data_IF_763585405039
#
_entry.id   IF_763585405039
#
_cell.length_a   1.000
_cell.length_b   1.000
_cell.length_c   1.000
_cell.angle_alpha   90.00
_cell.angle_beta   90.00
_cell.angle_gamma   90.00
#
_symmetry.space_group_name_H-M   'P 1'
#
loop_
_entity.id
_entity.type
_entity.pdbx_description
1 polymer ?
#
# COMPACT_ATOMS: atom_id res chain seq x y z
N UNK A 1 18.36 34.11 2.67
CA UNK A 1 17.77 34.68 0.93
C UNK A 1 19.27 33.94 0.03
N UNK A 2 18.47 33.11 -0.72
CA UNK A 2 18.87 32.42 -1.60
C UNK A 2 18.23 30.58 -2.03
N UNK A 3 16.99 31.03 -2.33
CA UNK A 3 16.31 30.18 -2.84
C UNK A 3 16.96 29.25 -4.02
N UNK A 4 16.77 27.57 -3.94
CA UNK A 4 17.71 27.15 -5.06
C UNK A 4 16.49 25.89 -5.25
N UNK A 5 15.31 26.30 -5.56
CA UNK A 5 14.58 25.66 -6.35
C UNK A 5 15.25 26.24 -7.93
N UNK A 6 15.56 25.15 -8.56
CA UNK A 6 15.18 25.08 -10.16
C UNK A 6 15.76 23.46 -10.65
N UNK A 7 14.56 23.06 -10.96
CA UNK A 7 14.91 21.66 -11.60
C UNK A 7 15.40 22.05 -13.04
N UNK A 8 16.14 21.56 -13.31
CA UNK A 8 16.96 22.09 -15.04
C UNK A 8 15.58 21.60 -16.38
N UNK A 9 15.56 22.61 -17.06
CA UNK A 9 14.46 22.36 -17.74
C UNK A 9 15.05 21.21 -18.96
N UNK A 10 16.04 20.64 -19.13
CA UNK A 10 16.62 19.40 -19.67
C UNK A 10 16.85 18.13 -18.57
N UNK A 11 17.47 16.96 -19.65
CA UNK A 11 18.56 16.34 -18.60
C UNK A 11 19.61 15.57 -19.26
N UNK A 12 20.61 14.92 -18.77
CA UNK A 12 21.29 13.91 -19.07
C UNK A 12 20.81 12.58 -18.93
N UNK A 13 20.87 11.97 -19.99
CA UNK A 13 20.64 10.49 -20.25
C UNK A 13 21.99 9.52 -19.97
N UNK A 14 21.63 8.71 -19.52
CA UNK A 14 22.91 7.40 -19.67
C UNK A 14 22.35 5.94 -19.89
N UNK A 15 22.04 5.45 -20.90
CA UNK A 15 22.31 4.35 -21.05
C UNK A 15 23.33 3.22 -20.25
N UNK A 16 23.34 2.37 -19.23
CA UNK A 16 24.20 1.60 -18.51
C UNK A 16 24.18 0.34 -18.39
N UNK A 17 25.18 -0.63 -18.16
CA UNK A 17 24.71 -2.16 -17.50
C UNK A 17 25.17 -1.97 -16.34
N UNK A 18 24.44 -3.38 -15.66
CA UNK A 18 24.89 -3.16 -14.15
C UNK A 18 26.55 -3.90 -14.02
N UNK A 19 27.44 -3.43 -13.10
CA UNK A 19 28.97 -4.10 -13.08
C UNK A 19 30.03 -3.44 -13.70
N UNK A 20 29.09 -2.25 -15.40
CA UNK A 20 30.44 -1.96 -15.87
C UNK A 20 30.99 -0.76 -15.58
N UNK A 21 32.24 -0.58 -14.90
CA UNK A 21 32.88 0.12 -14.60
C UNK A 21 32.84 1.64 -15.42
N UNK A 22 33.24 1.44 -16.55
CA UNK A 22 33.58 2.93 -17.45
C UNK A 22 31.85 3.38 -17.04
N UNK A 23 30.42 2.94 -16.78
CA UNK A 23 29.08 3.15 -16.56
C UNK A 23 29.27 3.99 -15.13
N UNK A 24 29.99 3.51 -14.42
CA UNK A 24 30.00 3.98 -12.65
C UNK A 24 30.95 5.09 -13.11
N UNK A 25 32.10 4.89 -13.69
CA UNK A 25 32.84 6.33 -14.13
C UNK A 25 32.14 7.41 -14.38
N UNK A 26 31.13 6.94 -15.69
CA UNK A 26 30.53 8.29 -16.27
C UNK A 26 29.68 8.88 -15.15
N UNK A 27 29.07 7.95 -14.40
CA UNK A 27 27.72 8.45 -13.15
C UNK A 27 28.83 9.31 -12.31
N UNK A 28 29.69 8.84 -11.81
CA UNK A 28 30.13 9.82 -11.07
C UNK A 28 30.87 11.61 -11.60
N UNK A 29 31.42 11.48 -13.13
CA UNK A 29 31.63 12.45 -13.42
C UNK A 29 30.66 13.08 -13.93
N UNK A 30 29.35 13.05 -14.15
CA UNK A 30 28.13 13.87 -14.65
C UNK A 30 27.83 13.99 -13.50
N UNK A 31 27.15 13.55 -11.81
CA UNK A 31 27.01 13.84 -10.37
C UNK A 31 27.51 14.70 -9.79
N UNK A 32 28.60 15.58 -10.33
CA UNK A 32 29.68 16.73 -10.01
C UNK A 32 28.76 17.86 -10.83
N UNK A 33 27.96 17.36 -11.88
CA UNK A 33 27.90 18.71 -12.24
C UNK A 33 26.53 19.59 -12.01
N UNK A 34 25.69 19.18 -11.24
CA UNK A 34 24.59 19.63 -10.53
C UNK A 34 23.48 20.10 -11.93
N UNK A 35 23.05 18.94 -12.54
CA UNK A 35 21.95 18.82 -13.21
C UNK A 35 21.17 17.56 -13.24
N UNK A 36 20.23 17.34 -14.20
CA UNK A 36 19.61 15.73 -13.75
C UNK A 36 20.14 15.00 -14.24
N UNK A 37 20.60 14.01 -13.65
CA UNK A 37 21.10 12.64 -14.65
C UNK A 37 20.22 11.34 -14.44
N UNK A 38 19.70 11.27 -15.27
CA UNK A 38 18.51 10.00 -15.59
C UNK A 38 19.32 8.61 -16.36
N UNK A 39 20.03 7.56 -15.18
CA UNK A 39 20.62 6.48 -15.75
C UNK A 39 19.39 5.35 -16.23
N UNK A 40 19.74 4.82 -17.40
CA UNK A 40 18.90 3.93 -17.82
C UNK A 40 19.66 2.25 -17.64
N UNK A 41 19.46 1.45 -16.90
CA UNK A 41 19.91 0.08 -17.41
C UNK A 41 19.41 -0.21 -18.05
N UNK A 42 20.50 -1.05 -19.44
CA UNK A 42 19.66 -1.59 -20.62
C UNK A 42 19.76 -3.38 -20.17
N UNK A 43 20.04 -3.68 -19.15
CA UNK A 43 20.27 -5.29 -18.54
C UNK A 43 18.89 -5.64 -18.35
N UNK A 44 18.31 -4.29 -17.47
CA UNK A 44 16.68 -4.72 -16.85
C UNK A 44 15.83 -4.01 -18.42
N UNK A 45 16.41 -3.49 -19.68
CA UNK A 45 15.67 -2.81 -20.40
C UNK A 45 16.22 -3.43 -21.64
N UNK A 46 15.81 -4.49 -21.87
CA UNK A 46 16.52 -5.19 -23.40
C UNK A 46 16.15 -4.40 -24.59
N UNK A 47 14.17 -3.95 -24.22
CA UNK A 47 13.83 -3.51 -25.69
C UNK A 47 14.77 -2.10 -26.56
N UNK A 48 15.37 -1.76 -25.26
CA UNK A 48 16.20 -0.37 -25.98
C UNK A 48 17.05 -0.69 -26.03
N UNK A 49 17.63 -1.82 -26.55
CA UNK A 49 19.38 -2.24 -26.89
C UNK A 49 19.24 -1.97 -28.74
N UNK A 50 18.11 -2.11 -28.82
CA UNK A 50 18.14 -2.24 -30.46
C UNK A 50 18.00 -0.32 -30.86
N UNK A 51 17.05 0.46 -30.24
CA UNK A 51 17.08 1.95 -30.38
C UNK A 51 18.04 2.65 -29.95
N UNK A 52 18.97 2.57 -29.27
CA UNK A 52 19.82 3.00 -28.93
C UNK A 52 20.98 2.76 -29.69
N UNK A 53 20.95 1.44 -30.34
CA UNK A 53 22.53 1.01 -31.31
C UNK A 53 21.83 2.05 -32.41
N UNK A 54 20.79 1.99 -33.29
CA UNK A 54 19.94 3.12 -33.93
C UNK A 54 20.42 4.16 -34.08
N UNK A 55 20.28 5.02 -33.12
CA UNK A 55 20.01 6.51 -32.47
C UNK A 55 21.64 6.67 -32.11
N UNK A 56 22.66 5.81 -31.80
CA UNK A 56 24.25 5.97 -31.70
C UNK A 56 24.85 5.14 -32.51
N UNK A 57 24.64 5.04 -33.12
CA UNK A 57 24.97 3.91 -34.16
C UNK A 57 26.35 2.79 -33.26
N UNK A 58 26.10 2.49 -31.92
CA UNK A 58 27.15 1.75 -31.04
C UNK A 58 26.10 0.82 -30.12
N UNK A 59 26.82 -0.17 -29.98
CA UNK A 59 25.94 -0.89 -29.08
C UNK A 59 26.91 -1.16 -27.47
N UNK A 60 28.21 -0.47 -27.34
CA UNK A 60 28.87 -0.09 -25.91
C UNK A 60 28.26 0.17 -25.09
N UNK A 61 28.23 -0.10 -23.50
CA UNK A 61 27.80 0.95 -22.54
C UNK A 61 29.04 1.90 -21.99
N UNK A 62 28.95 3.11 -21.78
CA UNK A 62 28.14 3.79 -21.46
C UNK A 62 27.61 4.58 -23.09
N UNK A 63 26.28 5.16 -23.33
CA UNK A 63 25.73 5.87 -24.30
C UNK A 63 25.81 6.91 -23.59
N UNK A 64 26.09 8.15 -23.70
CA UNK A 64 25.36 9.61 -22.62
C UNK A 64 25.10 10.49 -23.66
N UNK A 65 23.63 11.14 -23.24
CA UNK A 65 22.95 12.08 -24.17
C UNK A 65 23.42 13.30 -23.08
N UNK A 66 23.02 14.80 -23.71
CA UNK A 66 22.78 15.88 -23.32
C UNK A 66 21.41 16.16 -23.52
N UNK A 67 20.51 16.00 -23.41
CA UNK A 67 19.36 16.38 -23.73
C UNK A 67 19.05 15.14 -25.30
N UNK A 68 19.20 16.50 -26.58
CA UNK A 68 19.57 14.88 -27.39
C UNK A 68 20.84 14.96 -28.32
N UNK A 69 21.39 15.87 -27.50
CA UNK A 69 23.20 15.62 -28.25
C UNK A 69 23.84 14.41 -27.67
N UNK A 70 24.30 13.34 -28.30
CA UNK A 70 25.00 12.67 -28.17
C UNK A 70 26.41 12.64 -27.41
N UNK A 71 26.58 12.68 -26.47
CA UNK A 71 28.44 12.48 -26.09
C UNK A 71 29.11 11.57 -26.58
N UNK A 72 28.69 10.11 -26.50
CA UNK A 72 29.41 8.45 -26.37
C UNK A 72 29.55 8.37 -25.25
N UNK A 73 30.73 7.69 -25.21
CA UNK A 73 31.19 6.52 -24.03
C UNK A 73 31.67 7.71 -22.99
N UNK A 74 31.97 6.59 -21.54
CA UNK A 74 33.01 7.21 -21.12
C UNK A 74 33.99 8.23 -21.45
N UNK A 75 34.89 7.53 -22.22
CA UNK A 75 36.60 7.93 -22.90
C UNK A 75 35.60 9.43 -23.58
N UNK A 76 34.81 9.42 -24.55
CA UNK A 76 34.26 10.32 -25.02
C UNK A 76 33.96 12.04 -23.99
N UNK A 77 33.21 11.24 -23.31
CA UNK A 77 32.95 12.26 -21.60
C UNK A 77 34.30 12.72 -21.64
N UNK A 78 34.84 12.29 -21.14
CA UNK A 78 36.47 12.34 -20.18
C UNK A 78 37.19 13.45 -21.21
N UNK A 79 37.11 13.44 -22.46
CA UNK A 79 38.03 13.88 -23.68
C UNK A 79 37.13 15.29 -23.68
N UNK A 80 36.25 15.67 -23.32
CA UNK A 80 35.95 17.11 -23.64
C UNK A 80 36.69 17.73 -22.63
N UNK A 81 36.66 18.95 -23.24
CA UNK A 81 37.24 20.34 -22.68
C UNK A 81 36.27 20.98 -21.64
N UNK A 82 36.56 21.88 -20.50
CA UNK A 82 36.12 22.35 -19.84
C UNK A 82 34.86 23.19 -20.41
N UNK A 83 35.32 23.79 -21.05
CA UNK A 83 34.33 24.48 -22.00
C UNK A 83 33.36 24.19 -22.79
N UNK A 84 33.67 22.83 -23.40
CA UNK A 84 32.56 22.14 -24.18
C UNK A 84 31.61 21.47 -23.20
N UNK A 85 31.84 21.10 -22.18
CA UNK A 85 31.43 20.41 -21.06
C UNK A 85 30.47 21.60 -20.23
N UNK A 86 30.96 22.98 -19.87
CA UNK A 86 30.28 23.86 -19.33
C UNK A 86 28.81 24.02 -20.07
N UNK A 87 29.47 24.57 -21.68
CA UNK A 87 28.52 24.70 -22.38
C UNK A 87 26.90 23.58 -22.92
N UNK A 88 27.71 22.06 -22.67
CA UNK A 88 26.32 21.10 -22.78
C UNK A 88 25.37 21.29 -20.81
N UNK A 89 26.46 21.24 -19.98
CA UNK A 89 25.74 21.69 -18.89
C UNK A 89 24.41 22.52 -18.44
N UNK A 90 25.34 24.40 -19.42
CA UNK A 90 23.97 25.15 -19.99
C UNK A 90 23.04 24.69 -20.65
N UNK A 91 23.17 23.90 -21.58
CA UNK A 91 21.77 23.97 -22.65
C UNK A 91 21.06 23.36 -21.97
N UNK A 92 21.49 21.72 -20.71
CA UNK A 92 20.81 21.32 -19.56
C UNK A 92 19.62 22.25 -18.75
N UNK A 93 20.41 23.03 -18.84
CA UNK A 93 20.11 24.16 -17.13
C UNK A 93 19.11 25.01 -18.26
N UNK A 94 19.02 25.38 -19.60
CA UNK A 94 18.11 26.65 -19.97
C UNK A 94 17.52 25.96 -20.97
N UNK A 95 17.32 25.00 -21.70
CA UNK A 95 16.96 24.59 -22.63
C UNK A 95 16.10 23.26 -22.38
N UNK A 96 14.05 23.70 -22.64
CA UNK A 96 13.68 22.23 -22.84
C UNK A 96 13.80 21.24 -23.24
N UNK A 97 13.40 20.08 -22.52
CA UNK A 97 13.81 18.84 -23.13
C UNK A 97 13.48 18.10 -24.64
N UNK A 98 14.03 18.27 -25.63
CA UNK A 98 13.96 18.79 -26.91
C UNK A 98 12.59 17.41 -27.52
N UNK A 99 11.97 17.30 -27.94
CA UNK A 99 10.95 16.51 -28.81
C UNK A 99 11.66 15.19 -29.05
N UNK A 100 12.46 14.97 -29.65
CA UNK A 100 13.94 13.91 -30.26
C UNK A 100 14.54 13.41 -29.24
N UNK A 101 14.96 13.54 -27.87
CA UNK A 101 15.74 13.38 -27.13
C UNK A 101 15.46 11.74 -27.10
N UNK A 102 16.15 11.70 -26.19
CA UNK A 102 16.84 9.52 -25.94
C UNK A 102 15.42 8.97 -24.92
N UNK A 103 15.36 8.21 -25.85
CA UNK A 103 13.94 6.99 -25.51
C UNK A 103 14.44 6.64 -23.49
N UNK A 104 13.52 7.10 -23.35
CA UNK A 104 13.34 6.12 -21.97
C UNK A 104 12.27 4.74 -22.06
N UNK A 105 12.48 4.26 -21.11
CA UNK A 105 11.74 2.81 -21.11
C UNK A 105 10.13 3.16 -21.50
N UNK A 106 9.31 2.61 -22.03
CA UNK A 106 8.13 2.69 -22.13
C UNK A 106 7.43 2.63 -20.61
N UNK A 107 7.01 3.97 -19.79
CA UNK A 107 6.41 4.08 -18.73
C UNK A 107 4.95 3.94 -18.97
N UNK A 108 4.02 2.84 -18.96
CA UNK A 108 2.65 3.25 -18.65
C UNK A 108 2.62 4.24 -17.82
N UNK A 109 1.29 5.21 -18.48
CA UNK A 109 1.02 6.72 -18.15
C UNK A 109 1.22 6.56 -16.58
N UNK A 110 2.13 7.66 -16.18
CA UNK A 110 2.00 8.05 -14.47
C UNK A 110 3.18 8.91 -14.33
N UNK A 111 3.16 9.98 -14.96
CA UNK A 111 4.78 10.73 -14.44
C UNK A 111 3.75 11.42 -13.95
N UNK A 112 3.36 11.79 -12.48
CA UNK A 112 3.29 13.05 -11.62
C UNK A 112 4.37 13.14 -11.01
N UNK A 113 5.53 13.92 -10.88
CA UNK A 113 6.53 14.12 -9.67
C UNK A 113 6.61 13.04 -8.43
N UNK A 114 7.57 12.26 -8.64
CA UNK A 114 7.68 11.19 -7.44
C UNK A 114 8.32 11.61 -6.65
N UNK A 115 7.22 12.28 -5.48
CA UNK A 115 7.34 13.01 -3.86
C UNK A 115 7.67 11.62 -3.56
N UNK A 116 8.63 11.75 -2.37
CA UNK A 116 9.17 11.14 -1.26
C UNK A 116 8.29 10.33 -0.79
N UNK A 117 6.77 10.82 -0.97
CA UNK A 117 5.61 9.88 -0.12
C UNK A 117 5.00 9.06 -1.34
N UNK A 118 5.44 8.94 -2.73
CA UNK A 118 5.11 7.77 -3.53
C UNK A 118 5.56 6.14 -3.41
N UNK A 119 7.31 6.11 -2.10
CA UNK A 119 7.55 4.67 -1.89
C UNK A 119 6.96 4.43 -1.19
N UNK A 120 6.11 5.22 0.01
CA UNK A 120 5.77 4.41 1.41
C UNK A 120 4.34 3.51 0.62
N UNK A 121 3.76 4.23 -0.74
CA UNK A 121 2.39 3.25 -0.94
C UNK A 121 2.74 2.46 -1.93
N UNK A 122 3.90 2.73 -2.91
CA UNK A 122 4.21 1.25 -3.68
C UNK A 122 4.67 0.10 -2.32
N UNK A 123 5.81 0.46 -2.14
CA UNK A 123 6.08 -0.59 -1.06
C UNK A 123 4.73 -1.15 0.00
N UNK A 124 3.82 -0.60 -0.02
CA UNK A 124 2.73 -1.16 0.77
C UNK A 124 1.78 -2.71 -0.18
N UNK A 125 1.68 -1.46 -1.04
CA UNK A 125 1.15 -2.25 -1.98
C UNK A 125 1.90 -3.95 -3.13
N UNK A 126 2.53 -3.34 -3.20
CA UNK A 126 3.90 -4.49 -3.40
C UNK A 126 4.23 -5.74 -2.29
N UNK A 127 3.86 -5.06 -1.04
CA UNK A 127 3.76 -6.22 0.23
C UNK A 127 2.97 -6.95 -0.31
N UNK A 128 1.73 -6.21 -0.16
CA UNK A 128 0.26 -6.93 -0.38
C UNK A 128 -0.28 -7.83 -1.45
N UNK A 129 0.75 -7.01 -2.84
CA UNK A 129 0.50 -8.28 -4.04
C UNK A 129 1.58 -9.36 -3.50
N UNK A 130 2.60 -9.58 -3.12
CA UNK A 130 3.21 -10.68 -2.96
C UNK A 130 2.62 -11.79 -1.98
N UNK A 131 1.78 -11.18 -0.85
CA UNK A 131 1.09 -11.99 -0.09
C UNK A 131 -0.20 -12.65 -0.77
N UNK A 132 -0.97 -12.05 -1.52
CA UNK A 132 -1.62 -12.55 -2.06
C UNK A 132 -1.37 -13.55 -3.33
N UNK A 133 -0.09 -13.34 -4.35
CA UNK A 133 0.37 -14.12 -4.79
C UNK A 133 0.74 -15.81 -4.08
N UNK A 134 1.12 -15.31 -3.03
CA UNK A 134 1.58 -16.78 -1.87
C UNK A 134 -0.08 -17.15 -1.82
N UNK A 135 -0.55 -16.54 -1.20
CA UNK A 135 -2.37 -17.31 -1.11
C UNK A 135 -2.64 -17.71 -1.80
N UNK A 136 -2.84 -17.31 -3.58
CA UNK A 136 -3.25 -17.90 -4.60
C UNK A 136 -2.64 -19.22 -4.80
N UNK A 137 -1.29 -19.39 -4.64
CA UNK A 137 -0.06 -20.75 -5.48
C UNK A 137 -0.05 -21.77 -3.90
N UNK A 138 -1.33 -21.13 -2.93
CA UNK A 138 -1.37 -22.39 -1.82
C UNK A 138 -2.43 -22.95 -1.19
N UNK A 139 -3.34 -22.03 -1.48
CA UNK A 139 -4.94 -22.29 -1.88
C UNK A 139 -5.27 -23.65 -1.79
N UNK A 140 -6.28 -24.52 -1.21
CA UNK A 140 -6.82 -25.36 -1.96
C UNK A 140 -7.55 -25.53 -2.59
N UNK A 141 -7.98 -26.43 -3.70
CA UNK A 141 -8.64 -26.37 -5.06
C UNK A 141 -10.35 -26.21 -4.39
N UNK A 142 -10.53 -26.67 -3.22
CA UNK A 142 -12.11 -25.80 -2.89
C UNK A 142 -11.80 -24.69 -1.93
N UNK A 143 -10.66 -23.50 -2.01
CA UNK A 143 -10.68 -22.66 -1.70
C UNK A 143 -11.06 -21.81 -0.13
N UNK A 144 -11.26 -23.23 0.33
CA UNK A 144 -11.33 -23.41 1.46
C UNK A 144 -10.51 -23.13 2.81
N UNK A 145 -8.93 -23.83 2.43
CA UNK A 145 -7.87 -24.02 3.01
C UNK A 145 -6.36 -23.56 2.53
N UNK A 146 -5.56 -22.99 3.24
CA UNK A 146 -4.12 -22.39 2.74
C UNK A 146 -3.17 -22.73 3.29
N UNK A 147 -2.55 -23.70 2.63
CA UNK A 147 -1.40 -24.53 2.93
C UNK A 147 -0.08 -23.17 3.62
N UNK A 148 -0.07 -23.12 4.58
CA UNK A 148 0.84 -22.18 5.22
C UNK A 148 1.92 -22.46 5.20
N UNK A 149 2.47 -23.81 5.34
CA UNK A 149 3.67 -24.58 5.31
C UNK A 149 4.59 -24.24 4.56
N UNK A 150 3.97 -24.68 3.31
CA UNK A 150 4.04 -24.30 2.05
C UNK A 150 4.63 -23.18 1.84
N UNK A 151 3.69 -22.38 2.24
CA UNK A 151 4.02 -20.54 1.76
C UNK A 151 5.71 -19.82 2.46
N UNK A 152 5.43 -20.84 3.99
CA UNK A 152 6.74 -20.07 4.65
C UNK A 152 7.76 -20.68 3.77
N UNK A 153 8.06 -21.56 3.30
CA UNK A 153 9.33 -22.36 2.34
C UNK A 153 9.15 -21.60 0.66
N UNK A 154 8.35 -20.58 0.49
CA UNK A 154 8.55 -20.63 -0.91
C UNK A 154 9.36 -19.23 -1.00
N UNK A 155 10.48 -18.69 -2.25
CA UNK A 155 11.33 -17.96 -2.10
C UNK A 155 10.58 -16.51 -2.03
N UNK A 156 9.44 -16.61 -2.58
CA UNK A 156 8.37 -15.54 -2.62
C UNK A 156 8.17 -14.65 -1.88
N UNK A 157 7.87 -15.27 -0.32
CA UNK A 157 8.13 -14.92 0.98
C UNK A 157 9.21 -14.69 1.70
N UNK A 158 10.37 -15.37 1.23
CA UNK A 158 11.97 -14.62 1.47
C UNK A 158 12.36 -13.32 1.16
N UNK A 159 11.53 -13.30 -0.18
CA UNK A 159 11.63 -11.51 -1.18
C UNK A 159 10.52 -10.59 -0.57
N UNK A 160 9.50 -10.69 0.39
CA UNK A 160 8.37 -9.79 1.18
C UNK A 160 8.65 -9.95 2.31
N UNK A 161 9.69 -10.78 2.87
CA UNK A 161 10.50 -10.39 4.21
C UNK A 161 11.65 -9.05 3.87
N UNK A 162 12.61 -9.54 3.24
CA UNK A 162 13.29 -8.47 2.41
C UNK A 162 13.33 -6.77 2.16
N UNK A 163 11.64 -7.05 1.63
CA UNK A 163 10.44 -5.58 1.20
C UNK A 163 10.12 -4.97 2.51
N UNK A 164 9.56 -5.97 3.48
CA UNK A 164 9.15 -5.70 4.31
C UNK A 164 10.30 -4.73 5.75
N UNK A 165 11.76 -4.94 5.42
CA UNK A 165 12.28 -4.41 6.18
C UNK A 165 12.85 -3.01 5.51
N UNK A 166 11.83 -2.41 4.68
CA UNK A 166 12.53 -1.50 4.04
C UNK A 166 11.36 -0.70 4.84
N UNK A 167 10.22 -1.07 5.33
CA UNK A 167 9.07 -0.45 5.99
C UNK A 167 9.66 0.80 6.98
N UNK A 168 11.19 0.23 7.88
CA UNK A 168 11.86 1.21 8.58
C UNK A 168 12.09 2.20 8.12
N UNK A 169 12.44 3.00 7.03
CA UNK A 169 12.26 4.13 6.19
C UNK A 169 11.31 4.75 5.58
N UNK A 170 9.89 4.56 5.52
CA UNK A 170 9.04 5.16 5.01
C UNK A 170 8.73 5.94 6.15
N UNK A 171 8.79 7.30 5.17
CA UNK A 171 7.95 8.92 5.70
C UNK A 171 6.25 8.41 5.69
N UNK A 172 5.56 9.13 7.04
CA UNK A 172 4.18 8.80 7.28
C UNK A 172 3.95 10.02 7.30
N UNK A 173 4.91 11.13 7.88
CA UNK A 173 3.91 12.60 8.33
C UNK A 173 3.48 12.81 7.44
N UNK A 174 4.01 13.00 5.95
CA UNK A 174 3.45 13.81 5.09
C UNK A 174 2.38 13.30 4.11
N UNK A 175 2.27 11.91 4.12
CA UNK A 175 1.04 11.20 3.89
C UNK A 175 -0.57 11.78 3.90
N UNK A 176 -1.00 11.98 3.24
CA UNK A 176 -2.50 12.27 3.26
C UNK A 176 -3.52 11.31 3.49
N UNK A 177 -4.74 11.62 4.22
CA UNK A 177 -5.96 10.49 4.38
C UNK A 177 -6.15 9.56 3.87
N UNK A 178 -5.97 9.42 2.27
CA UNK A 178 -6.23 8.52 1.74
C UNK A 178 -4.61 7.43 1.52
N UNK A 179 -4.18 8.22 1.52
CA UNK A 179 -2.50 6.97 1.19
C UNK A 179 -2.17 6.25 2.95
N UNK A 180 -2.83 7.14 3.79
CA UNK A 180 -2.60 6.40 5.32
C UNK A 180 -3.05 5.45 5.35
N UNK A 181 -4.96 5.23 4.98
CA UNK A 181 -5.15 4.15 4.90
C UNK A 181 -5.33 3.17 4.12
N UNK A 182 -5.05 3.82 2.62
CA UNK A 182 -4.43 2.38 1.60
C UNK A 182 -2.91 2.11 2.80
N UNK A 183 -2.17 2.33 2.90
CA UNK A 183 -1.12 2.30 3.17
C UNK A 183 -1.28 1.11 4.69
N UNK A 184 -1.65 1.65 5.94
CA UNK A 184 -2.15 1.03 6.94
C UNK A 184 -3.26 -0.44 6.79
N UNK A 185 -4.03 0.04 5.50
CA UNK A 185 -4.78 -1.55 5.55
C UNK A 185 -4.05 -2.91 5.01
N UNK A 186 -3.31 -2.15 3.80
CA UNK A 186 -1.96 -3.18 3.17
C UNK A 186 -1.38 -3.86 4.01
N UNK A 187 -0.58 -2.85 4.85
CA UNK A 187 0.26 -3.42 5.89
C UNK A 187 -0.47 -4.49 6.98
N UNK A 188 -1.74 -3.81 7.48
CA UNK A 188 -2.07 -4.53 8.37
C UNK A 188 -2.33 -6.35 8.08
N UNK A 189 -3.00 -5.73 6.59
CA UNK A 189 -3.22 -7.65 6.23
C UNK A 189 -2.75 -8.38 5.54
N UNK A 190 -1.25 -7.98 5.08
CA UNK A 190 -0.03 -8.22 5.44
C UNK A 190 0.64 -8.70 6.35
N UNK A 191 0.63 -8.21 7.65
CA UNK A 191 1.50 -8.23 9.07
C UNK A 191 0.66 -9.52 9.48
N UNK A 192 -0.79 -9.83 9.16
CA UNK A 192 -1.54 -10.78 9.92
C UNK A 192 -0.69 -12.35 9.58
N UNK A 193 -0.88 -11.89 8.12
CA UNK A 193 -0.39 -13.62 6.75
C UNK A 193 0.83 -13.62 7.69
N UNK A 194 2.04 -13.01 7.39
CA UNK A 194 3.47 -12.82 7.85
C UNK A 194 3.44 -13.52 9.40
N UNK A 195 2.93 -13.01 10.26
CA UNK A 195 2.61 -13.46 11.79
C UNK A 195 2.24 -14.86 11.55
N UNK A 196 1.24 -15.27 10.71
CA UNK A 196 0.75 -16.52 10.85
C UNK A 196 2.03 -17.54 9.65
N UNK A 197 2.76 -17.13 8.66
CA UNK A 197 3.85 -17.82 8.30
C UNK A 197 4.96 -17.98 9.50
N UNK A 198 5.12 -17.25 10.29
CA UNK A 198 6.45 -17.04 11.08
C UNK A 198 5.84 -17.24 12.74
N UNK A 199 4.74 -17.74 13.29
CA UNK A 199 4.48 -17.82 14.58
C UNK A 199 3.37 -19.13 14.40
N UNK A 200 2.38 -19.27 13.54
CA UNK A 200 1.22 -20.06 13.29
C UNK A 200 0.18 -19.27 13.76
N UNK A 201 -1.12 -20.23 13.49
CA UNK A 201 -2.51 -19.17 13.54
C UNK A 201 -3.06 -19.44 14.84
N UNK A 202 -3.56 -18.37 15.65
CA UNK A 202 -3.95 -18.57 17.12
C UNK A 202 -4.72 -19.16 17.22
N UNK A 203 -5.21 -20.24 18.27
CA UNK A 203 -5.57 -21.65 18.44
C UNK A 203 -6.76 -20.92 19.18
N UNK A 204 -6.92 -19.88 20.34
CA UNK A 204 -7.64 -19.31 21.42
C UNK A 204 -7.51 -18.23 21.71
N UNK A 205 -8.34 -17.84 22.32
CA UNK A 205 -8.62 -16.62 22.88
C UNK A 205 -7.04 -15.64 22.97
N UNK A 206 -6.40 -16.22 24.04
CA UNK A 206 -5.45 -15.90 25.25
C UNK A 206 -4.32 -15.89 24.13
N UNK A 207 -4.11 -16.76 22.54
CA UNK A 207 -3.18 -16.63 21.83
C UNK A 207 -3.08 -15.75 20.90
N UNK A 208 -4.55 -15.78 20.11
CA UNK A 208 -5.01 -14.21 19.80
C UNK A 208 -4.55 -13.25 20.10
N UNK A 209 -5.30 -12.98 21.36
CA UNK A 209 -4.98 -11.34 22.26
C UNK A 209 -3.06 -11.03 22.27
N UNK A 210 -2.62 -12.58 22.64
CA UNK A 210 -1.02 -11.94 22.30
C UNK A 210 -0.47 -11.61 21.01
N UNK A 211 -1.47 -12.32 19.72
CA UNK A 211 -0.74 -12.28 18.51
C UNK A 211 -1.00 -10.60 18.03
N UNK A 212 -2.03 -10.27 18.60
CA UNK A 212 -2.54 -9.35 17.95
C UNK A 212 -1.88 -7.74 18.75
N UNK A 213 -1.71 -7.93 19.77
CA UNK A 213 -0.88 -7.29 20.86
C UNK A 213 0.86 -7.20 20.65
N UNK A 214 1.42 -8.26 19.86
CA UNK A 214 3.03 -8.02 19.98
C UNK A 214 3.58 -8.83 18.58
N UNK A 215 2.42 -9.03 17.75
CA UNK A 215 3.18 -9.01 15.92
C UNK A 215 3.13 -7.96 15.66
N UNK A 216 3.97 -7.54 15.18
CA UNK A 216 4.71 -5.92 14.72
C UNK A 216 5.60 -5.79 13.63
N UNK A 217 5.22 -4.55 13.35
CA UNK A 217 6.80 -3.81 11.86
C UNK A 217 7.30 -3.04 12.67
N UNK A 218 8.53 -2.43 12.93
CA UNK A 218 9.04 -1.19 12.88
C UNK A 218 9.15 -0.36 11.12
N UNK A 219 8.68 0.37 11.55
CA UNK A 219 7.71 1.12 10.21
C UNK A 219 8.22 2.38 10.57
N UNK A 220 8.97 3.41 9.58
CA UNK A 220 9.45 4.76 10.03
C UNK A 220 9.91 5.01 11.01
N UNK A 221 11.05 3.93 11.63
CA UNK A 221 11.46 4.46 12.87
C UNK A 221 10.82 3.76 14.15
N UNK A 222 9.49 3.38 14.01
CA UNK A 222 8.76 3.54 15.40
C UNK A 222 8.06 2.03 15.21
N UNK A 223 7.63 1.56 16.04
CA UNK A 223 7.25 0.11 16.78
C UNK A 223 5.52 -0.08 16.57
N UNK A 224 4.91 -0.49 15.08
CA UNK A 224 3.26 -0.80 15.43
C UNK A 224 2.99 -2.18 15.23
N UNK A 225 2.47 -2.43 16.26
CA UNK A 225 1.94 -3.88 16.23
C UNK A 225 0.11 -3.85 15.56
N UNK A 226 -0.17 -5.03 15.36
CA UNK A 226 -1.76 -4.80 14.68
C UNK A 226 -2.60 -3.96 15.41
N UNK A 227 -2.67 -4.02 16.51
CA UNK A 227 -3.57 -3.47 17.88
C UNK A 227 -3.33 -1.91 17.74
N UNK A 228 -2.24 -1.59 17.39
CA UNK A 228 -1.40 -0.21 17.27
C UNK A 228 -1.94 0.56 15.68
N UNK A 229 -1.89 -0.40 14.44
CA UNK A 229 -2.46 0.16 13.02
C UNK A 229 -3.98 0.07 13.04
N UNK A 230 -4.49 -0.93 13.86
CA UNK A 230 -6.15 -0.27 13.85
C UNK A 230 -6.67 0.12 14.84
N UNK A 231 -6.34 0.54 15.94
CA UNK A 231 -6.86 1.11 16.83
C UNK A 231 -6.01 2.62 17.30
N UNK A 232 -4.82 2.70 17.02
CA UNK A 232 -4.03 3.12 17.19
C UNK A 232 -4.25 4.38 15.93
N UNK A 233 -4.05 3.66 14.69
CA UNK A 233 -3.88 4.63 13.53
C UNK A 233 -4.68 4.53 13.15
N UNK A 234 -6.08 3.57 12.30
CA UNK A 234 -7.16 3.60 11.82
C UNK A 234 -8.26 4.02 12.08
N UNK A 235 -8.67 3.61 13.72
CA UNK A 235 -9.63 4.01 14.39
C UNK A 235 -9.34 5.40 15.09
N UNK A 236 -8.34 6.24 14.65
CA UNK A 236 -7.93 7.63 15.53
C UNK A 236 -7.34 7.65 17.08
N UNK A 237 -6.88 6.80 17.18
CA UNK A 237 -6.37 6.13 18.73
C UNK A 237 -7.20 5.88 19.75
N UNK A 238 -8.57 5.21 19.07
CA UNK A 238 -9.55 4.90 19.88
C UNK A 238 -9.16 3.24 20.83
N UNK A 239 -9.66 3.72 21.94
CA UNK A 239 -10.01 2.19 22.94
C UNK A 239 -10.43 0.96 21.97
N UNK A 240 -9.04 -0.19 22.19
CA UNK A 240 -9.83 -1.02 21.26
C UNK A 240 -10.38 -2.69 22.23
N UNK A 241 -11.10 -3.28 21.47
CA UNK A 241 -11.78 -4.30 21.91
C UNK A 241 -10.93 -4.98 22.58
N UNK A 242 -11.48 -5.26 24.18
CA UNK A 242 -11.11 -5.74 25.98
C UNK A 242 -9.92 -5.00 26.27
N UNK A 243 -9.44 -3.78 25.75
CA UNK A 243 -8.41 -3.59 26.25
C UNK A 243 -8.93 -2.16 27.50
N UNK A 244 -7.69 -1.37 28.26
CA UNK A 244 -8.18 -1.18 28.90
C UNK A 244 -8.10 0.51 28.93
N UNK A 245 -6.85 0.81 28.03
CA UNK A 245 -6.27 2.34 27.64
C UNK A 245 -6.23 2.57 26.18
N UNK A 246 -6.20 3.28 25.71
CA UNK A 246 -5.75 4.04 24.43
C UNK A 246 -4.50 3.57 24.03
N UNK A 247 -3.94 3.11 22.78
CA UNK A 247 -2.95 2.73 21.98
C UNK A 247 -1.89 3.42 22.43
N UNK A 248 -2.36 5.17 22.01
CA UNK A 248 -1.02 5.91 22.22
C UNK A 248 -1.18 6.81 23.43
N UNK A 249 -0.16 7.27 24.09
CA UNK A 249 -0.12 8.46 24.83
C UNK A 249 -0.25 9.72 24.28
N UNK A 250 -0.25 10.92 25.05
CA UNK A 250 -0.28 12.10 24.51
C UNK A 250 1.18 12.76 23.95
N UNK A 251 2.01 11.83 24.41
CA UNK A 251 3.45 12.36 23.92
C UNK A 251 3.99 11.11 23.34
N UNK A 252 3.15 10.18 22.86
CA UNK A 252 3.47 9.03 22.15
C UNK A 252 3.77 9.50 20.79
N UNK A 253 5.14 9.47 20.00
CA UNK A 253 4.94 10.10 18.89
C UNK A 253 4.47 9.59 17.86
N UNK A 254 4.18 8.10 17.70
CA UNK A 254 2.79 7.76 16.54
C UNK A 254 1.68 8.11 16.43
N UNK A 255 1.61 9.01 17.34
CA UNK A 255 -0.30 9.70 17.39
C UNK A 255 -0.17 10.64 16.82
N UNK A 256 1.23 11.07 15.63
CA UNK A 256 1.26 12.03 15.01
C UNK A 256 0.60 11.42 13.63
N UNK A 257 1.05 10.39 13.83
CA UNK A 257 0.28 9.72 12.04
C UNK A 257 -0.86 9.22 12.10
N UNK A 258 -1.84 9.01 13.35
CA UNK A 258 -3.11 8.74 13.30
C UNK A 258 -4.03 9.45 13.05
N UNK A 259 -5.20 8.94 12.31
CA UNK A 259 -6.13 9.45 11.61
C UNK A 259 -6.88 10.77 13.07
N UNK A 260 -7.11 10.99 12.05
CA UNK A 260 -7.42 12.84 13.34
C UNK A 260 -9.27 11.79 13.57
N UNK A 261 -10.04 11.07 12.88
CA UNK A 261 -11.09 10.41 13.62
C UNK A 261 -11.18 9.51 12.88
N UNK A 262 -11.91 8.49 13.66
CA UNK A 262 -12.07 6.53 12.97
C UNK A 262 -12.66 6.75 11.75
N UNK A 263 -11.96 5.73 11.17
CA UNK A 263 -12.80 5.19 9.73
C UNK A 263 -13.89 3.66 10.19
N UNK A 264 -14.65 4.06 9.98
CA UNK A 264 -15.48 2.98 10.29
C UNK A 264 -15.78 1.86 9.41
N UNK A 265 -15.04 2.03 8.07
CA UNK A 265 -15.08 1.68 7.19
C UNK A 265 -13.91 0.28 7.05
N UNK A 266 -13.11 0.27 7.70
CA UNK A 266 -11.82 -0.17 7.79
C UNK A 266 -12.37 -1.72 8.62
N UNK A 267 -13.13 -2.09 9.25
CA UNK A 267 -13.84 -3.25 9.84
C UNK A 267 -14.16 -4.36 8.99
N UNK A 268 -14.58 -4.38 7.80
CA UNK A 268 -14.75 -4.86 6.38
C UNK A 268 -13.88 -5.10 5.85
N UNK A 269 -12.39 -3.95 6.10
CA UNK A 269 -11.02 -4.74 5.01
C UNK A 269 -9.90 -4.90 5.74
N UNK A 270 -10.09 -4.77 7.00
CA UNK A 270 -8.99 -5.19 7.86
C UNK A 270 -9.33 -6.90 8.29
N UNK A 271 -8.06 -8.07 8.15
CA UNK A 271 -8.96 -9.51 8.41
C UNK A 271 -9.81 -9.65 7.22
N UNK A 272 -9.65 -9.63 6.68
CA UNK A 272 -10.12 -10.41 4.93
C UNK A 272 -10.14 -11.94 4.85
N UNK A 273 -9.68 -12.94 6.01
CA UNK A 273 -9.32 -13.86 6.22
C UNK A 273 -10.64 -14.91 6.83
N UNK A 274 -11.56 -14.24 6.70
CA UNK A 274 -12.61 -15.29 7.05
C UNK A 274 -13.56 -15.89 6.17
N UNK A 275 -14.26 -16.87 6.48
CA UNK A 275 -14.80 -18.13 5.24
C UNK A 275 -15.49 -17.58 5.02
N UNK A 276 -15.58 -16.15 3.41
CA UNK A 276 -16.25 -15.46 2.23
C UNK A 276 -16.18 -14.51 2.75
N UNK A 277 -14.35 -13.61 2.54
CA UNK A 277 -14.36 -12.41 2.24
C UNK A 277 -14.59 -12.00 0.72
N UNK A 278 -14.95 -10.94 0.04
CA UNK A 278 -15.27 -10.48 -1.15
C UNK A 278 -13.81 -10.02 -1.94
N UNK A 279 -13.74 -10.42 -2.97
CA UNK A 279 -12.20 -10.12 -3.55
C UNK A 279 -11.61 -9.42 -3.76
N UNK A 280 -11.30 -7.72 -2.97
CA UNK A 280 -10.80 -6.95 -2.55
C UNK A 280 -9.51 -7.08 -2.09
N UNK A 281 -8.38 -7.31 -3.43
CA UNK A 281 -6.91 -7.87 -3.37
C UNK A 281 -6.05 -6.41 -2.47
N UNK A 282 -6.25 -5.87 -3.06
CA UNK A 282 -5.21 -4.50 -2.69
C UNK A 282 -6.19 -3.03 -2.14
N UNK A 283 -5.32 -2.57 -1.42
CA UNK A 283 -5.96 -0.74 -1.24
C UNK A 283 -5.07 0.12 -2.19
N UNK A 284 -5.67 1.22 -2.96
CA UNK A 284 -5.21 2.18 -3.22
C UNK A 284 -5.30 2.99 -3.00
N UNK A 285 -4.67 4.54 -2.65
CA UNK A 285 -4.73 5.82 -2.48
C UNK A 285 -5.97 6.29 -2.97
N UNK A 286 -6.01 6.26 -4.75
CA UNK A 286 -6.72 6.86 -5.47
C UNK A 286 -8.33 6.29 -5.40
N UNK A 287 -8.59 4.53 -4.71
CA UNK A 287 -9.91 4.50 -4.50
C UNK A 287 -9.78 3.37 -3.43
N UNK A 288 -8.99 4.42 -2.45
CA UNK A 288 -9.42 3.74 -1.52
C UNK A 288 -10.82 3.81 -0.30
N UNK A 289 -11.56 4.87 -0.60
CA UNK A 289 -12.84 5.40 -0.06
C UNK A 289 -13.94 4.51 -0.62
N UNK A 290 -14.16 3.90 -2.34
CA UNK A 290 -14.81 3.45 -3.02
C UNK A 290 -14.54 1.82 -2.71
N UNK A 291 -13.07 1.64 -3.05
CA UNK A 291 -13.37 -0.07 -2.26
C UNK A 291 -13.74 -0.33 -0.67
N UNK A 292 -13.43 0.55 0.51
CA UNK A 292 -13.76 0.24 1.87
C UNK A 292 -15.59 0.47 1.67
N UNK A 293 -16.29 1.07 1.12
CA UNK A 293 -17.42 1.18 0.51
C UNK A 293 -17.86 -0.20 -0.34
N UNK A 294 -17.33 -0.67 -0.65
CA UNK A 294 -17.71 -1.83 -1.75
C UNK A 294 -17.85 -3.08 -1.15
N UNK A 295 -16.65 -2.93 0.43
CA UNK A 295 -15.97 -3.84 1.24
C UNK A 295 -17.18 -3.58 1.89
N UNK A 296 -18.60 -2.71 2.51
CA UNK A 296 -19.18 -2.76 3.54
C UNK A 296 -20.12 -3.27 3.00
N UNK A 297 -20.38 -2.98 1.69
CA UNK A 297 -21.79 -3.41 0.98
C UNK A 297 -21.56 -4.75 0.65
N UNK A 298 -20.39 -5.19 0.59
CA UNK A 298 -20.45 -6.98 -0.26
C UNK A 298 -20.74 -7.35 1.19
N UNK A 299 -20.62 -7.16 2.38
CA UNK A 299 -20.33 -7.66 3.72
C UNK A 299 -21.99 -7.71 4.46
N UNK A 300 -22.13 -6.62 4.15
CA UNK A 300 -24.13 -6.19 4.99
C UNK A 300 -24.78 -7.05 3.73
N UNK A 301 -25.16 -7.63 2.90
CA UNK A 301 -25.39 -8.72 1.66
C UNK A 301 -25.27 -9.55 2.23
N UNK A 302 -24.47 -10.04 3.05
CA UNK A 302 -23.89 -11.36 3.76
C UNK A 302 -25.10 -11.97 5.00
N UNK A 303 -25.73 -12.67 4.49
CA UNK A 303 -26.69 -13.36 5.91
C UNK A 303 -25.59 -13.51 7.18
N UNK A 304 -24.81 -13.59 7.20
CA UNK A 304 -23.82 -14.16 8.45
C UNK A 304 -23.79 -12.91 9.19
N UNK A 305 -23.92 -11.62 7.69
CA UNK A 305 -23.96 -10.30 8.84
C UNK A 305 -24.65 -9.41 9.21
N UNK A 306 -26.10 -9.60 8.23
CA UNK A 306 -27.03 -8.78 8.32
C UNK A 306 -28.68 -9.71 8.12
N UNK A 307 -29.13 -9.78 8.91
CA UNK A 307 -30.54 -10.64 8.59
C UNK A 307 -31.60 -9.55 8.87
N UNK A 308 -32.44 -9.04 8.13
CA UNK A 308 -33.70 -8.43 8.66
C UNK A 308 -34.77 -9.60 9.02
N UNK A 309 -35.76 -9.49 10.28
CA UNK A 309 -36.70 -9.77 10.40
C UNK A 309 -38.01 -9.15 10.26
N UNK A 310 -38.44 -8.54 9.40
CA UNK A 310 -39.78 -8.05 8.64
C UNK A 310 -40.81 -7.97 10.02
N UNK A 311 -41.21 -9.43 10.20
CA UNK A 311 -42.23 -9.75 11.00
C UNK A 311 -42.28 -9.53 12.54
N UNK A 312 -41.07 -9.45 13.17
CA UNK A 312 -41.03 -9.29 14.48
C UNK A 312 -40.31 -7.93 14.72
N UNK A 313 -40.05 -7.37 13.89
CA UNK A 313 -39.48 -5.62 13.71
C UNK A 313 -37.93 -6.03 14.25
N UNK A 314 -37.01 -7.44 14.14
CA UNK A 314 -35.85 -7.19 15.05
C UNK A 314 -34.56 -7.42 13.53
N UNK A 315 -33.66 -6.75 13.64
CA UNK A 315 -32.31 -7.15 13.12
C UNK A 315 -31.41 -7.77 13.62
N UNK A 316 -30.54 -8.97 13.34
CA UNK A 316 -29.87 -8.94 13.53
C UNK A 316 -28.36 -8.88 12.89
N UNK A 317 -27.74 -8.34 13.66
CA UNK A 317 -26.20 -7.86 13.07
C UNK A 317 -25.26 -9.05 13.79
N UNK A 318 -24.00 -8.71 12.56
CA UNK A 318 -22.61 -8.98 13.53
C UNK A 318 -22.13 -8.56 14.51
N UNK A 319 -21.41 -9.17 15.09
CA UNK A 319 -21.12 -9.05 16.88
C UNK A 319 -19.81 -7.54 16.44
N UNK A 320 -19.45 -7.35 14.72
CA UNK A 320 -18.39 -6.24 15.19
C UNK A 320 -19.10 -4.99 14.96
N UNK A 321 -20.77 -4.89 15.03
CA UNK A 321 -21.09 -3.42 15.42
C UNK A 321 -21.48 -3.88 16.73
N UNK A 322 -21.37 -4.67 17.42
CA UNK A 322 -21.27 -4.61 18.96
C UNK A 322 -20.31 -4.26 19.51
N UNK A 323 -19.15 -4.47 19.20
CA UNK A 323 -18.31 -4.90 19.81
C UNK A 323 -17.24 -3.13 19.54
N UNK A 324 -17.67 -2.65 18.19
CA UNK A 324 -17.13 -1.31 17.68
C UNK A 324 -18.38 -0.36 17.32
N UNK A 325 -18.70 -0.41 18.85
CA UNK A 325 -20.57 0.15 18.59
C UNK A 325 -20.34 1.94 18.35
N UNK A 326 -19.34 2.18 18.86
CA UNK A 326 -18.77 3.59 19.10
C UNK A 326 -18.62 4.47 17.46
N UNK A 327 -18.05 3.34 16.88
CA UNK A 327 -17.57 3.70 16.13
C UNK A 327 -18.92 3.94 14.60
N UNK A 328 -19.82 3.48 14.89
CA UNK A 328 -20.88 3.07 14.26
C UNK A 328 -21.94 3.98 14.93
N UNK A 329 -21.51 5.16 15.77
CA UNK A 329 -22.93 6.09 16.11
C UNK A 329 -23.24 5.78 17.38
N UNK A 330 -22.83 4.85 18.42
CA UNK A 330 -22.56 4.46 19.55
C UNK A 330 -24.36 3.95 20.38
N UNK A 331 -25.42 3.98 19.45
CA UNK A 331 -26.73 3.84 19.83
C UNK A 331 -27.11 3.04 18.37
N UNK A 332 -28.30 2.33 18.66
CA UNK A 332 -29.06 1.08 17.54
C UNK A 332 -29.80 2.08 16.87
N UNK A 333 -29.95 3.17 17.01
CA UNK A 333 -30.73 4.14 15.98
C UNK A 333 -29.51 5.01 15.26
N UNK A 334 -28.30 4.90 15.51
CA UNK A 334 -27.55 5.58 14.92
C UNK A 334 -27.27 4.74 14.05
N UNK A 335 -26.75 3.25 14.55
CA UNK A 335 -26.07 1.76 13.77
C UNK A 335 -26.62 1.49 12.78
N UNK A 336 -28.58 1.64 12.72
CA UNK A 336 -29.01 1.27 12.32
C UNK A 336 -29.37 2.18 10.83
N UNK A 337 -29.08 3.40 10.79
CA UNK A 337 -28.91 4.66 10.02
C UNK A 337 -27.72 4.29 9.07
N UNK A 338 -26.77 4.20 10.10
CA UNK A 338 -25.39 3.67 9.51
C UNK A 338 -25.33 2.46 8.32
N UNK A 339 -25.51 1.35 8.57
CA UNK A 339 -25.59 -0.04 8.22
C UNK A 339 -26.89 0.40 6.28
N UNK A 340 -27.80 1.21 7.04
CA UNK A 340 -28.80 1.76 5.98
C UNK A 340 -27.93 2.21 4.70
N UNK A 341 -27.60 3.49 4.90
CA UNK A 341 -26.29 4.61 4.33
C UNK A 341 -25.41 3.78 3.40
N UNK A 342 -24.86 2.63 3.86
CA UNK A 342 -24.29 1.67 3.25
C UNK A 342 -24.24 0.07 2.88
N UNK A 343 -25.52 -0.06 2.61
CA UNK A 343 -26.09 -1.03 1.72
C UNK A 343 -25.97 -0.82 1.08
N UNK A 344 -25.97 -1.66 -0.42
CA UNK A 344 -26.05 -1.38 -1.93
C UNK A 344 -27.81 -1.73 -1.93
N UNK A 345 -28.47 -1.14 -2.95
CA UNK A 345 -29.89 -1.36 -3.09
C UNK A 345 -30.74 -2.85 -3.56
N UNK A 346 -30.73 -2.95 -2.89
CA UNK A 346 -31.06 -4.58 -2.65
C UNK A 346 -32.76 -4.89 -2.06
N UNK A 347 -33.50 -6.04 -1.83
CA UNK A 347 -34.20 -5.92 -0.66
C UNK A 347 -34.50 -6.44 0.34
N UNK A 348 -33.40 -6.53 1.07
CA UNK A 348 -32.65 -6.63 2.07
C UNK A 348 -32.72 -5.10 2.89
N UNK A 349 -32.31 -3.96 1.94
CA UNK A 349 -31.96 -2.59 2.10
C UNK A 349 -33.37 -2.06 2.29
N UNK A 350 -34.45 -2.74 1.26
CA UNK A 350 -35.62 -1.95 1.63
C UNK A 350 -36.86 -2.68 2.79
N UNK A 351 -36.44 -3.85 3.13
CA UNK A 351 -37.04 -4.63 4.14
C UNK A 351 -36.38 -3.76 5.45
N UNK A 352 -34.76 -3.24 6.00
CA UNK A 352 -34.82 -2.76 7.34
C UNK A 352 -35.50 -1.28 6.92
N UNK A 353 -35.76 -0.77 5.78
CA UNK A 353 -36.22 0.82 5.52
C UNK A 353 -37.28 0.33 6.05
N UNK A 354 -38.39 -0.12 5.74
CA UNK A 354 -39.61 -0.69 6.07
C UNK A 354 -39.42 -0.75 8.04
N UNK A 355 -38.48 -1.92 8.59
CA UNK A 355 -38.77 -2.08 9.67
C UNK A 355 -38.18 -0.68 10.28
N UNK A 356 -37.21 -0.13 9.99
CA UNK A 356 -36.96 1.15 11.23
C UNK A 356 -37.75 2.31 10.31
N UNK A 357 -38.76 2.32 9.43
CA UNK A 357 -39.78 3.57 9.56
C UNK A 357 -40.59 3.00 10.80
N UNK A 358 -41.17 1.35 10.48
CA UNK A 358 -41.88 1.43 11.16
C UNK A 358 -42.21 1.51 12.93
N UNK A 359 -40.84 2.16 13.36
CA UNK A 359 -41.00 2.93 14.88
C UNK A 359 -39.89 1.59 15.40
N UNK A 360 -39.45 1.62 16.78
CA UNK A 360 -38.60 0.95 17.34
C UNK A 360 -38.46 -0.36 16.96
N UNK A 361 -37.36 -0.60 16.54
CA UNK A 361 -36.38 -1.95 15.67
C UNK A 361 -35.57 -2.51 16.93
N UNK A 362 -35.77 -4.11 16.85
CA UNK A 362 -34.91 -4.49 18.37
C UNK A 362 -33.63 -5.02 17.38
N UNK A 363 -32.01 -4.02 18.04
CA UNK A 363 -30.82 -4.82 17.50
C UNK A 363 -30.66 -6.23 18.47
N UNK A 364 -30.30 -6.91 17.88
CA UNK A 364 -29.35 -8.14 18.31
C UNK A 364 -28.50 -8.45 17.82
N UNK A 365 -27.81 -9.63 17.62
CA UNK A 365 -26.06 -9.86 17.52
C UNK A 365 -26.25 -11.33 17.40
N UNK A 366 -25.31 -11.82 15.81
CA UNK A 366 -25.46 -13.21 15.40
C UNK A 366 -24.37 -14.15 16.56
N UNK A 367 -24.50 -14.84 16.57
CA UNK A 367 -23.25 -15.58 17.33
C UNK A 367 -22.11 -15.35 15.89
N UNK A 368 -20.43 -15.52 16.53
CA UNK A 368 -19.47 -15.32 16.35
C UNK A 368 -18.52 -15.98 16.24
N UNK A 369 -18.60 -17.09 15.05
CA UNK A 369 -17.05 -18.04 15.03
C UNK A 369 -15.77 -17.59 15.17
N UNK A 370 -14.99 -18.18 16.10
CA UNK A 370 -13.52 -17.34 16.65
C UNK A 370 -12.17 -18.52 15.74
N UNK A 371 -13.03 -19.34 14.79
CA UNK A 371 -12.44 -20.40 14.28
C UNK A 371 -11.48 -19.84 12.78
N UNK A 372 -9.92 -20.37 12.84
CA UNK A 372 -9.34 -20.17 11.96
C UNK A 372 -9.46 -21.06 10.42
N UNK A 373 -9.29 -20.12 9.14
CA UNK A 373 -9.12 -21.53 8.03
C UNK A 373 -8.18 -22.21 7.72
N UNK A 374 -7.15 -22.74 9.40
CA UNK A 374 -6.25 -23.40 8.48
C UNK A 374 -6.17 -24.64 8.73
N UNK A 375 -6.01 -25.87 7.76
CA UNK A 375 -5.96 -27.42 7.80
C UNK A 375 -4.31 -27.16 8.79
N UNK A 376 -4.71 -28.26 9.15
CA UNK A 376 -3.40 -28.88 10.08
C UNK A 376 -2.14 -29.80 9.29
#
# INVERSE_FOLDING_TARGET
>A
MGDYESSAPGRITVYSIQGCPHCTQAKTTLAGLGVPVCDIDLGSHSELRAKVKELTGRSTVPQIFFNNIHVGGNDDLQKLSPEELQRLVSLVKEEPLPADAPPLPQQSQSEHTASENEGATELSLLLREMILKLFSEHLSADGKSVDYKGMSANPVFERYCELAIQLQRVELLSLSREEKLAFFINIYNALVIHGYLRLGAPTNMWQRYRFFNYVSYLIGGEVFTLQDIENGILRGNRKGVAQLRRPFSKTDPRLQVALPDAEPLIHFALNCGAKGCPPIKTYTPQDIDSQLRTAAEAFLENDDACVVDSVKKEVHLSQIFKWYKADFGGTDEKLLGWVLDHMGDSPKKTSLQGVVSAGKTKVSFLPYDWSSNSTH
#
